data_IF_528503622681
#
_entry.id   IF_528503622681
#
_cell.length_a   1.000
_cell.length_b   1.000
_cell.length_c   1.000
_cell.angle_alpha   90.00
_cell.angle_beta   90.00
_cell.angle_gamma   90.00
#
_symmetry.space_group_name_H-M   'P 1'
#
loop_
_entity.id
_entity.type
_entity.pdbx_description
1 polymer ?
#
# COMPACT_ATOMS: atom_id res chain seq x y z
N UNK A 1 -2.89 3.80 -11.92
CA UNK A 1 -1.69 4.18 -14.16
C UNK A 1 -2.23 3.49 -14.53
N UNK A 2 -1.54 4.10 -16.21
CA UNK A 2 -1.84 3.25 -17.39
C UNK A 2 -1.28 1.93 -17.31
N UNK A 3 -0.02 1.89 -16.51
CA UNK A 3 0.67 0.37 -16.58
C UNK A 3 -0.17 -0.82 -15.67
N UNK A 4 -0.81 -0.37 -15.19
CA UNK A 4 -1.50 -1.58 -14.05
C UNK A 4 -3.14 -1.09 -14.15
N UNK A 5 -3.83 -0.51 -15.34
CA UNK A 5 -5.30 -0.06 -16.01
C UNK A 5 -6.15 -1.25 -15.67
N UNK A 6 -5.48 -2.54 -16.83
CA UNK A 6 -5.85 -3.89 -17.08
C UNK A 6 -5.95 -4.70 -15.70
N UNK A 7 -5.48 -4.56 -14.53
CA UNK A 7 -5.57 -5.22 -13.68
C UNK A 7 -6.36 -4.99 -12.52
N UNK A 8 -7.11 -3.99 -13.01
CA UNK A 8 -8.06 -3.07 -12.12
C UNK A 8 -9.46 -3.51 -12.55
N UNK A 9 -9.29 -3.95 -14.02
CA UNK A 9 -10.29 -4.10 -14.66
C UNK A 9 -11.24 -5.73 -14.18
N UNK A 10 -10.42 -6.40 -13.28
CA UNK A 10 -10.38 -7.45 -13.03
C UNK A 10 -11.14 -7.48 -12.16
N UNK A 11 -12.38 -7.42 -11.79
CA UNK A 11 -13.48 -7.65 -10.47
C UNK A 11 -12.95 -8.23 -9.12
N UNK A 12 -12.37 -9.91 -9.26
CA UNK A 12 -12.22 -10.92 -8.66
C UNK A 12 -10.65 -10.23 -8.64
N UNK A 13 -9.61 -9.71 -9.11
CA UNK A 13 -8.76 -9.31 -8.98
C UNK A 13 -8.64 -8.26 -7.64
N UNK A 14 -9.84 -7.38 -8.23
CA UNK A 14 -9.80 -6.28 -7.35
C UNK A 14 -9.97 -6.51 -5.81
N UNK A 15 -11.24 -7.67 -5.84
CA UNK A 15 -11.77 -7.98 -4.85
C UNK A 15 -10.66 -8.54 -3.44
N UNK A 16 -10.14 -9.52 -4.24
CA UNK A 16 -8.88 -10.44 -3.85
C UNK A 16 -7.63 -9.10 -3.05
N UNK A 17 -7.05 -8.07 -3.55
CA UNK A 17 -6.58 -7.37 -3.49
C UNK A 17 -7.31 -6.15 -2.31
N UNK A 18 -8.33 -5.62 -2.11
CA UNK A 18 -8.80 -5.23 -0.96
C UNK A 18 -9.36 -6.03 0.16
N UNK A 19 -9.12 -7.43 -0.04
CA UNK A 19 -8.91 -8.16 0.92
C UNK A 19 -7.70 -8.12 1.25
N UNK A 20 -6.37 -8.09 1.18
CA UNK A 20 -5.24 -8.28 1.75
C UNK A 20 -5.01 -7.14 1.79
N UNK A 21 -5.27 -6.11 1.71
CA UNK A 21 -4.83 -4.87 2.14
C UNK A 21 -5.77 -3.75 3.51
N UNK A 22 -5.52 -3.88 4.47
CA UNK A 22 -5.73 -3.37 6.20
C UNK A 22 -6.47 -2.12 5.47
N UNK A 23 -6.56 -1.18 4.53
CA UNK A 23 -6.87 0.06 4.15
C UNK A 23 -8.10 -0.02 3.01
N UNK A 24 -8.37 -1.37 2.96
CA UNK A 24 -9.62 -2.17 1.90
C UNK A 24 -9.60 -1.24 0.68
N UNK A 25 -8.39 -0.59 0.05
CA UNK A 25 -8.63 -0.06 -1.05
C UNK A 25 -7.50 -0.26 -1.46
N UNK A 26 -6.94 -0.05 -3.22
CA UNK A 26 -5.81 0.11 -3.64
C UNK A 26 -5.01 1.50 -2.88
N UNK A 27 -3.74 1.65 -3.03
CA UNK A 27 -3.22 3.11 -2.85
C UNK A 27 -3.11 4.33 -4.18
N UNK A 28 -3.39 5.08 -4.26
CA UNK A 28 -3.58 5.87 -5.02
C UNK A 28 -2.02 7.61 -4.78
N UNK A 29 -1.63 7.78 -5.47
CA UNK A 29 -0.53 9.17 -5.87
C UNK A 29 -0.54 9.67 -4.25
N UNK A 30 -1.71 10.11 -4.22
CA UNK A 30 -1.98 11.55 -2.74
C UNK A 30 -1.53 10.33 -1.37
N UNK A 31 -1.51 9.08 -1.75
CA UNK A 31 -0.76 8.42 -0.51
C UNK A 31 -0.08 8.44 -0.42
N UNK A 32 1.40 8.65 -1.09
CA UNK A 32 2.34 8.87 -0.97
C UNK A 32 3.02 10.30 -0.49
N UNK A 33 2.14 11.42 -0.87
CA UNK A 33 2.21 12.42 -0.58
C UNK A 33 3.55 13.12 0.71
N UNK A 34 2.48 12.54 1.70
CA UNK A 34 2.66 13.12 3.33
C UNK A 34 4.20 12.00 3.82
N UNK A 35 4.11 11.10 3.31
CA UNK A 35 5.79 10.01 3.45
C UNK A 35 6.99 10.92 2.55
N UNK A 36 6.46 11.39 1.36
CA UNK A 36 7.98 11.95 0.77
C UNK A 36 7.65 13.18 1.29
N UNK A 37 6.94 14.06 1.64
CA UNK A 37 7.52 14.72 2.22
C UNK A 37 8.11 15.07 3.79
N UNK A 38 7.56 14.29 4.56
CA UNK A 38 8.42 13.55 5.96
C UNK A 38 9.87 13.43 4.99
N UNK A 39 10.33 12.51 4.51
CA UNK A 39 11.42 11.99 4.15
C UNK A 39 12.16 13.47 3.32
N UNK A 40 11.08 14.25 3.25
CA UNK A 40 12.14 15.48 1.80
C UNK A 40 12.47 16.49 3.09
N UNK A 41 11.90 16.51 4.40
CA UNK A 41 11.67 17.72 5.03
C UNK A 41 13.10 17.47 6.76
N UNK A 42 12.93 18.49 7.19
CA UNK A 42 14.16 18.68 8.49
C UNK A 42 12.98 17.62 9.43
N UNK A 43 12.43 17.23 9.49
CA UNK A 43 11.56 16.52 10.27
C UNK A 43 11.75 15.19 10.22
N UNK A 44 13.03 14.57 9.29
CA UNK A 44 13.43 13.38 9.29
C UNK A 44 15.23 13.56 9.34
N UNK A 45 15.15 14.61 9.31
CA UNK A 45 16.89 15.04 10.12
C UNK A 45 17.89 13.62 10.79
N UNK A 46 17.05 12.83 11.44
CA UNK A 46 18.06 11.79 12.08
C UNK A 46 17.40 10.55 11.68
N UNK A 47 16.67 10.43 10.45
CA UNK A 47 16.03 9.17 10.07
C UNK A 47 16.38 9.36 8.86
N UNK A 48 17.46 8.02 9.09
CA UNK A 48 18.06 7.49 8.28
C UNK A 48 18.31 5.92 8.21
N UNK A 49 19.01 5.51 6.80
CA UNK A 49 19.01 3.76 6.62
C UNK A 49 17.76 3.08 6.92
N UNK A 50 16.11 3.18 6.72
CA UNK A 50 15.37 3.00 6.97
C UNK A 50 14.05 3.06 5.91
N UNK A 51 13.09 2.01 6.09
CA UNK A 51 12.29 1.07 4.61
C UNK A 51 10.98 2.06 5.80
N UNK A 52 10.21 2.70 5.20
CA UNK A 52 8.71 3.36 5.43
C UNK A 52 7.96 2.81 4.58
N UNK A 53 7.21 1.86 5.02
CA UNK A 53 6.60 1.02 3.92
C UNK A 53 4.84 1.60 3.91
N UNK A 54 4.70 2.28 2.32
CA UNK A 54 3.27 3.49 2.62
C UNK A 54 2.55 2.33 1.29
N UNK A 55 1.86 1.10 1.80
CA UNK A 55 1.29 0.50 1.16
C UNK A 55 -0.08 0.08 1.91
N UNK A 56 -0.62 0.44 2.42
CA UNK A 56 -1.84 0.54 3.14
C UNK A 56 -1.92 -0.35 3.99
N UNK A 57 -1.03 -1.18 4.62
CA UNK A 57 -0.54 -2.31 5.42
C UNK A 57 -0.48 -3.45 4.98
N UNK A 58 -0.54 -3.93 3.46
CA UNK A 58 -0.31 -4.90 2.57
C UNK A 58 1.03 -5.95 3.09
N UNK A 59 2.10 -5.34 3.47
CA UNK A 59 3.45 -6.00 3.72
C UNK A 59 3.17 -6.82 5.11
N UNK A 60 2.49 -5.90 6.11
CA UNK A 60 2.19 -6.91 7.47
C UNK A 60 1.04 -7.24 7.63
N UNK A 61 -0.02 -6.87 7.10
CA UNK A 61 -1.40 -7.69 7.30
C UNK A 61 -1.30 -8.94 6.64
N UNK A 62 -1.85 -9.87 8.43
CA UNK A 62 -2.54 -11.21 8.15
C UNK A 62 -2.62 -11.60 6.40
N UNK A 63 -1.04 -11.93 5.98
CA UNK A 63 -1.54 -13.25 4.99
C UNK A 63 -2.73 -14.42 5.72
N UNK A 64 -3.88 -14.24 5.40
CA UNK A 64 -4.56 -15.56 5.35
C UNK A 64 -4.30 -16.57 5.81
N UNK A 65 -3.63 -17.09 6.70
CA UNK A 65 -2.90 -18.30 6.54
C UNK A 65 -3.54 -20.02 6.46
N UNK A 66 -4.75 -19.33 6.43
CA UNK A 66 -5.83 -20.47 7.08
C UNK A 66 -6.77 -20.19 4.94
N UNK A 67 -7.11 -20.78 4.44
CA UNK A 67 -8.49 -20.56 3.19
C UNK A 67 -9.69 -20.78 4.11
N UNK A 68 -10.79 -20.08 3.30
CA UNK A 68 -12.20 -19.82 3.74
C UNK A 68 -12.50 -20.97 3.53
N UNK A 69 -13.09 -21.99 4.93
CA UNK A 69 -14.53 -22.89 4.85
C UNK A 69 -15.55 -22.28 4.47
#
# INVERSE_FOLDING_TARGET
TAQNAAMYEDAEWVAMLKERIPVRRPGQPSDLEGAVVFLASEASAYVTGQTLLVDGGISVGAIRALPRK
#
